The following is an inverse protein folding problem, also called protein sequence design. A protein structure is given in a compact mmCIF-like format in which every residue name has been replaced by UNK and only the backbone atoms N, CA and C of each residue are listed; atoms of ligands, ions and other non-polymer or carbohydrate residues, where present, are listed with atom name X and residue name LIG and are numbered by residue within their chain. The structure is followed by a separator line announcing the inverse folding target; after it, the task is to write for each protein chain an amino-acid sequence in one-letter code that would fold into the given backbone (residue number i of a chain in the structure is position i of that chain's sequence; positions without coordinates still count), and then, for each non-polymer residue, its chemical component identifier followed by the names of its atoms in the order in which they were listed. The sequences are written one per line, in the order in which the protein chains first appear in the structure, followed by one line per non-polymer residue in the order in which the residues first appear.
data_IF_261476830350
#
_entry.id   IF_261476830350
#
_cell.length_a   1.000
_cell.length_b   1.000
_cell.length_c   1.000
_cell.angle_alpha   90.00
_cell.angle_beta   90.00
_cell.angle_gamma   90.00
#
_symmetry.space_group_name_H-M   'P 1'
#
loop_
_entity.id
_entity.type
_entity.pdbx_description
1 polymer ?
#
# COMPACT_ATOMS: atom_id res chain seq x y z
N UNK A 1 3.12 -24.08 -12.00
CA UNK A 1 3.90 -22.82 -12.49
C UNK A 1 3.28 -21.66 -11.70
N UNK A 2 3.71 -21.31 -10.57
CA UNK A 2 2.86 -20.39 -9.38
C UNK A 2 3.78 -19.07 -9.57
N UNK A 3 3.11 -17.88 -10.53
CA UNK A 3 4.09 -16.47 -10.22
C UNK A 3 4.07 -15.91 -8.90
N UNK A 4 4.95 -16.29 -8.35
CA UNK A 4 5.42 -15.24 -7.24
C UNK A 4 5.43 -14.21 -7.88
N UNK A 5 4.59 -13.04 -8.13
CA UNK A 5 4.40 -11.63 -8.36
C UNK A 5 5.35 -11.04 -7.42
N UNK A 6 7.22 -11.46 -7.52
CA UNK A 6 7.78 -11.08 -7.32
C UNK A 6 7.71 -9.40 -6.17
N UNK A 7 7.79 -9.34 -5.10
CA UNK A 7 7.22 -8.34 -4.21
C UNK A 7 8.49 -7.02 -4.24
N UNK A 8 9.53 -7.44 -5.13
CA UNK A 8 10.08 -6.45 -5.61
C UNK A 8 9.49 -4.60 -5.35
N UNK A 9 9.56 -4.22 -4.21
CA UNK A 9 8.82 -2.44 -4.53
C UNK A 9 7.39 -2.67 -4.22
N UNK A 10 6.85 -3.50 -4.33
CA UNK A 10 5.48 -3.33 -4.18
C UNK A 10 5.02 -2.73 -3.18
N UNK A 11 3.93 -1.87 -2.98
CA UNK A 11 3.19 -1.06 -2.45
C UNK A 11 1.59 -1.96 -1.69
N UNK A 12 1.32 -2.65 -0.94
CA UNK A 12 0.41 -3.64 -0.24
C UNK A 12 -0.55 -2.80 0.38
N UNK A 13 -1.60 -2.61 0.08
CA UNK A 13 -2.94 -2.27 1.17
C UNK A 13 -3.57 -3.47 1.50
N UNK A 14 -3.58 -3.12 2.59
CA UNK A 14 -4.10 -4.94 3.82
C UNK A 14 -5.41 -4.01 4.23
N UNK A 15 -6.18 -5.13 4.33
CA UNK A 15 -7.70 -5.20 4.66
C UNK A 15 -7.64 -4.48 6.21
N UNK A 16 -8.32 -3.93 6.74
CA UNK A 16 -8.63 -3.79 8.17
C UNK A 16 -9.05 -4.49 9.09
N UNK A 17 -9.24 -6.02 8.85
CA UNK A 17 -9.95 -6.74 9.54
C UNK A 17 -9.73 -6.75 11.11
N UNK A 18 -11.02 -6.43 11.77
CA UNK A 18 -10.97 -6.44 13.32
C UNK A 18 -11.24 -7.76 14.31
N UNK A 19 -12.23 -8.24 13.26
CA UNK A 19 -12.40 -10.06 14.06
C UNK A 19 -10.89 -10.46 14.42
N UNK A 20 -10.92 -11.29 15.53
CA UNK A 20 -9.40 -12.11 16.18
C UNK A 20 -9.88 -13.58 15.21
N UNK A 21 -10.25 -13.55 14.18
CA UNK A 21 -10.31 -14.13 13.30
C UNK A 21 -9.14 -13.87 12.04
N UNK A 22 -7.75 -14.68 12.65
CA UNK A 22 -6.34 -14.75 11.69
C UNK A 22 -6.88 -15.41 10.04
N UNK A 23 -6.92 -14.20 9.30
CA UNK A 23 -7.44 -14.36 8.08
C UNK A 23 -6.24 -15.12 7.73
N UNK A 24 -6.36 -16.34 6.75
CA UNK A 24 -4.80 -17.04 6.46
C UNK A 24 -5.21 -16.81 4.79
N UNK A 25 -6.19 -16.20 4.66
CA UNK A 25 -6.17 -15.49 2.75
C UNK A 25 -5.65 -14.49 2.40
N UNK A 26 -5.37 -13.89 1.00
CA UNK A 26 -4.62 -13.08 0.86
C UNK A 26 -5.78 -11.58 0.90
N UNK A 27 -5.77 -10.95 1.98
CA UNK A 27 -6.73 -10.09 2.05
C UNK A 27 -5.93 -8.62 1.56
N UNK A 28 -4.96 -8.74 0.52
CA UNK A 28 -4.56 -7.28 0.10
C UNK A 28 -4.75 -7.05 -1.00
N UNK A 29 -4.12 -5.82 -0.97
CA UNK A 29 -4.00 -5.56 -3.17
C UNK A 29 -2.87 -4.65 -3.04
N UNK A 30 -2.00 -5.48 -4.03
CA UNK A 30 -0.72 -4.91 -4.24
C UNK A 30 -0.46 -4.24 -5.77
N UNK A 31 0.27 -3.00 -5.19
CA UNK A 31 0.46 -2.62 -7.07
C UNK A 31 2.03 -2.08 -7.02
N UNK A 32 2.21 -2.37 -8.19
CA UNK A 32 3.72 -1.76 -8.47
C UNK A 32 3.67 -0.43 -9.06
N UNK A 33 4.49 0.49 -8.16
CA UNK A 33 4.09 1.54 -8.40
C UNK A 33 5.07 2.24 -9.59
N UNK A 34 4.51 3.33 -10.06
CA UNK A 34 5.06 3.56 -12.00
C UNK A 34 5.59 5.09 -11.39
N UNK A 35 6.26 5.96 -12.38
CA UNK A 35 6.88 7.05 -12.16
C UNK A 35 5.43 8.00 -12.69
N UNK A 36 5.12 9.16 -12.16
CA UNK A 36 4.26 9.89 -12.00
C UNK A 36 2.58 9.32 -11.90
N UNK A 37 2.22 8.28 -11.25
CA UNK A 37 1.22 7.80 -10.24
C UNK A 37 1.31 8.37 -9.30
N UNK A 38 0.02 8.64 -8.45
CA UNK A 38 -0.17 9.24 -7.33
C UNK A 38 -1.04 8.16 -6.48
N UNK A 39 -1.16 7.34 -5.38
CA UNK A 39 -1.83 6.79 -4.63
C UNK A 39 -2.59 7.57 -3.66
N UNK A 40 -3.85 7.13 -3.85
CA UNK A 40 -4.39 8.00 -2.49
C UNK A 40 -5.31 6.96 -1.56
N UNK A 41 -5.38 6.62 -0.50
CA UNK A 41 -6.32 5.72 0.07
C UNK A 41 -6.40 6.61 1.61
N UNK A 42 -7.52 6.23 2.23
CA UNK A 42 -7.72 6.84 3.42
C UNK A 42 -6.59 6.65 4.85
N UNK A 43 -6.40 7.81 5.59
CA UNK A 43 -5.39 7.42 6.41
C UNK A 43 -5.41 6.55 7.04
N UNK A 44 -6.74 5.71 7.57
CA UNK A 44 -6.41 4.52 8.44
C UNK A 44 -6.27 3.01 8.01
N UNK A 45 -6.35 2.72 6.49
CA UNK A 45 -6.02 1.63 6.28
C UNK A 45 -4.22 1.52 5.94
N UNK A 46 -4.23 0.42 6.24
CA UNK A 46 -3.37 -0.47 6.90
C UNK A 46 -2.11 -0.68 5.41
N UNK A 47 -0.93 -0.52 5.50
CA UNK A 47 0.02 -0.57 4.15
C UNK A 47 1.14 -0.72 4.71
N UNK A 48 2.16 -1.26 3.18
CA UNK A 48 3.24 -1.81 4.04
C UNK A 48 3.96 -1.70 2.60
N UNK A 49 5.17 -1.37 2.18
CA UNK A 49 6.28 -1.06 1.01
C UNK A 49 7.33 -2.33 1.35
N UNK A 50 7.03 -2.86 0.15
CA UNK A 50 8.32 -4.28 0.07
C UNK A 50 9.30 -3.83 -0.32
N UNK A 51 10.44 -4.35 0.18
CA UNK A 51 11.55 -3.98 -0.09
C UNK A 51 11.93 -4.27 -1.48
N UNK A 52 12.63 -3.03 -2.24
CA UNK A 52 12.83 -2.79 -3.35
C UNK A 52 14.63 -3.34 -3.74
N UNK A 53 14.94 -4.28 -4.51
CA UNK A 53 16.00 -4.65 -4.92
C UNK A 53 16.00 -4.38 -6.58
N UNK A 54 16.64 -3.51 -6.30
CA UNK A 54 16.99 -3.13 -8.15
C UNK A 54 18.57 -2.34 -7.79
N UNK A 55 19.02 -2.03 -9.01
CA UNK A 55 20.75 -1.85 -8.64
C UNK A 55 20.75 -0.33 -8.39
N UNK A 56 19.73 1.11 -8.64
CA UNK A 56 19.61 2.20 -8.28
C UNK A 56 18.54 2.08 -6.95
N UNK A 57 18.07 3.37 -6.58
CA UNK A 57 16.95 4.02 -5.73
C UNK A 57 15.69 3.74 -6.35
N UNK A 58 14.43 3.35 -5.02
CA UNK A 58 13.56 4.23 -5.72
C UNK A 58 12.81 5.26 -4.68
N UNK A 59 12.70 6.63 -4.87
CA UNK A 59 12.24 7.55 -4.27
C UNK A 59 11.01 7.74 -4.56
N UNK A 60 10.23 7.95 -3.30
CA UNK A 60 8.66 8.67 -3.03
C UNK A 60 8.34 9.59 -2.38
N UNK A 61 7.59 10.70 -2.51
CA UNK A 61 6.85 11.28 -1.46
C UNK A 61 5.65 10.79 -0.76
N UNK A 62 5.61 10.87 0.34
CA UNK A 62 4.31 10.50 0.94
C UNK A 62 3.85 11.75 1.91
N UNK A 63 2.46 11.96 1.87
CA UNK A 63 1.82 13.18 2.66
C UNK A 63 0.32 12.46 3.23
N UNK A 64 0.43 12.84 4.70
CA UNK A 64 -1.26 12.93 4.97
C UNK A 64 -1.78 14.34 4.97
N UNK A 65 -2.91 13.73 4.60
CA UNK A 65 -3.90 15.43 3.85
C UNK A 65 -5.50 14.85 5.08
N UNK A 66 -5.60 16.20 6.21
CA UNK A 66 -6.62 16.67 6.71
C UNK A 66 -7.77 17.66 6.59
N UNK A 67 -8.72 17.26 6.00
CA UNK A 67 -9.89 18.35 5.42
C UNK A 67 -10.39 18.79 6.82
N UNK A 68 -10.38 19.91 7.11
CA UNK A 68 -11.64 20.77 7.89
C UNK A 68 -12.94 20.76 7.29
N UNK A 69 -13.40 20.39 7.96
CA UNK A 69 -15.27 20.43 8.01
C UNK A 69 -15.66 21.84 8.47
N UNK A 70 -15.73 22.72 7.35
CA UNK A 70 -16.74 23.91 7.72
C UNK A 70 -17.58 23.59 7.59
N UNK A 71 -18.06 23.51 9.06
CA UNK A 71 -20.00 22.70 9.13
C UNK A 71 -20.22 24.85 8.56
N UNK A 72 -20.96 25.17 7.08
CA UNK A 72 -21.72 26.37 6.93
C UNK A 72 -22.86 25.87 7.69
#
# INVERSE_FOLDING_TARGET
NCTHVATNGVLEILSNNTTNSVNYGNDGIGFVPKVGIWYLFPANLRHLVYPFKGTGERRSFSMNMNTKHNNS
#
